data_IF_632663782240
#
_entry.id   IF_632663782240
#
_cell.length_a   1.000
_cell.length_b   1.000
_cell.length_c   1.000
_cell.angle_alpha   90.00
_cell.angle_beta   90.00
_cell.angle_gamma   90.00
#
_symmetry.space_group_name_H-M   'P 1'
#
loop_
_entity.id
_entity.type
_entity.pdbx_description
1 polymer ?
#
# COMPACT_ATOMS: atom_id res chain seq x y z
N UNK A 1 -22.28 56.87 10.62
CA UNK A 1 -20.85 56.00 9.61
C UNK A 1 -20.08 54.97 10.33
N UNK A 2 -20.24 55.20 11.88
CA UNK A 2 -19.13 54.21 12.87
C UNK A 2 -19.61 52.90 12.31
N UNK A 3 -20.39 52.26 12.46
CA UNK A 3 -21.18 50.61 12.34
C UNK A 3 -20.64 50.15 10.92
N UNK A 4 -20.08 50.57 9.83
CA UNK A 4 -19.54 49.95 8.53
C UNK A 4 -18.25 49.84 8.81
N UNK A 5 -17.35 50.60 9.38
CA UNK A 5 -15.91 50.20 9.83
C UNK A 5 -15.75 48.57 11.02
N UNK A 6 -16.87 49.04 12.17
CA UNK A 6 -16.64 47.65 12.73
C UNK A 6 -17.12 46.65 11.63
N UNK A 7 -18.12 46.63 11.21
CA UNK A 7 -18.61 45.03 10.72
C UNK A 7 -17.76 44.73 9.58
N UNK A 8 -16.52 45.61 8.51
CA UNK A 8 -15.64 45.33 7.68
C UNK A 8 -14.80 44.51 8.93
N UNK A 9 -14.44 44.95 9.58
CA UNK A 9 -12.93 44.14 10.61
C UNK A 9 -13.04 42.88 10.84
N UNK A 10 -14.49 42.74 11.86
CA UNK A 10 -14.88 41.59 12.14
C UNK A 10 -14.93 40.61 10.79
N UNK A 11 -16.30 40.74 10.08
CA UNK A 11 -16.15 40.02 8.58
C UNK A 11 -15.04 39.05 7.88
N UNK A 12 -14.00 40.11 8.04
CA UNK A 12 -12.54 39.94 7.66
C UNK A 12 -11.55 38.66 8.00
N UNK A 13 -11.87 39.03 9.70
CA UNK A 13 -11.27 38.04 10.78
C UNK A 13 -11.87 36.74 10.48
N UNK A 14 -13.46 36.75 10.67
CA UNK A 14 -13.80 35.34 10.04
C UNK A 14 -14.15 34.88 8.67
N UNK A 15 -13.59 35.54 7.82
CA UNK A 15 -13.27 35.17 6.50
C UNK A 15 -11.65 34.48 6.44
N UNK A 16 -11.23 35.21 6.78
CA UNK A 16 -9.69 34.36 6.58
C UNK A 16 -9.50 33.24 7.77
N UNK A 17 -10.37 33.37 8.47
CA UNK A 17 -10.20 31.86 9.64
C UNK A 17 -11.29 30.82 9.11
N UNK A 18 -12.00 30.97 8.20
CA UNK A 18 -12.88 30.25 7.48
C UNK A 18 -12.07 29.95 6.00
N UNK A 19 -10.80 30.38 5.72
CA UNK A 19 -10.39 29.98 4.68
C UNK A 19 -9.18 29.15 4.90
N UNK A 20 -9.00 29.72 6.40
CA UNK A 20 -7.42 28.62 6.87
C UNK A 20 -8.30 27.57 7.00
N UNK A 21 -9.50 27.30 7.62
CA UNK A 21 -10.32 26.04 8.11
C UNK A 21 -10.43 25.51 6.75
N UNK A 22 -10.64 25.89 6.08
CA UNK A 22 -11.14 25.07 4.17
C UNK A 22 -10.31 24.61 3.93
N UNK A 23 -9.01 25.78 3.37
CA UNK A 23 -7.72 25.07 3.20
C UNK A 23 -7.17 23.45 3.97
N UNK A 24 -6.75 23.73 5.39
CA UNK A 24 -6.47 22.50 6.29
C UNK A 24 -7.48 21.84 6.01
N UNK A 25 -8.99 21.42 5.60
CA UNK A 25 -9.55 20.31 5.50
C UNK A 25 -9.07 19.97 4.43
N UNK A 26 -9.14 20.94 3.23
CA UNK A 26 -9.04 20.28 2.27
C UNK A 26 -7.77 19.69 1.85
N UNK A 27 -6.30 20.34 2.38
CA UNK A 27 -5.60 19.70 2.59
C UNK A 27 -5.27 17.99 3.32
N UNK A 28 -5.69 18.50 4.85
CA UNK A 28 -6.23 16.94 5.49
C UNK A 28 -6.79 15.42 4.54
N UNK A 29 -8.11 16.07 3.77
CA UNK A 29 -8.75 15.57 2.64
C UNK A 29 -8.14 14.84 1.50
N UNK A 30 -6.97 15.62 1.01
CA UNK A 30 -6.13 15.68 -0.10
C UNK A 30 -5.41 14.55 0.29
N UNK A 31 -4.21 14.26 1.42
CA UNK A 31 -3.61 13.46 2.09
C UNK A 31 -4.43 12.02 1.92
N UNK A 32 -5.43 11.86 2.90
CA UNK A 32 -6.62 10.95 3.70
C UNK A 32 -6.23 9.84 1.67
N UNK A 33 -7.22 10.86 1.21
CA UNK A 33 -7.08 10.35 -0.75
C UNK A 33 -5.79 9.50 -1.14
N UNK A 34 -4.70 10.54 -0.83
CA UNK A 34 -3.78 10.09 -1.70
C UNK A 34 -3.11 8.82 -0.39
N UNK A 35 -3.16 8.65 0.61
CA UNK A 35 -2.81 7.11 1.18
C UNK A 35 -3.84 6.10 0.66
N UNK A 36 -5.23 6.20 0.79
CA UNK A 36 -6.32 5.24 0.14
C UNK A 36 -5.28 4.52 -1.12
N UNK A 37 -4.86 5.89 -2.08
CA UNK A 37 -4.49 5.32 -3.11
C UNK A 37 -3.16 4.31 -2.95
N UNK A 38 -2.32 4.99 -2.21
CA UNK A 38 -0.84 4.19 -2.55
C UNK A 38 -1.34 2.62 -1.38
N UNK A 39 -2.05 2.74 -0.16
CA UNK A 39 -2.02 1.66 0.33
C UNK A 39 -2.64 0.62 -0.48
N UNK A 40 -3.41 1.12 -1.18
CA UNK A 40 -4.80 0.13 -2.14
C UNK A 40 -3.74 -0.34 -3.44
N UNK A 41 -3.19 0.60 -3.96
CA UNK A 41 -2.02 -0.06 -4.87
C UNK A 41 -1.19 -0.98 -4.94
N UNK A 42 -0.22 -0.53 -3.54
CA UNK A 42 0.60 -1.36 -2.94
C UNK A 42 0.43 -2.52 -2.63
N UNK A 43 -1.17 -2.88 -1.71
CA UNK A 43 -1.95 -4.46 -1.44
C UNK A 43 -2.42 -5.19 -2.63
N UNK A 44 -2.66 -4.38 -3.92
CA UNK A 44 -3.35 -4.54 -5.26
C UNK A 44 -1.44 -5.40 -5.52
N UNK A 45 -0.65 -4.43 -5.83
CA UNK A 45 0.71 -5.22 -6.33
C UNK A 45 1.19 -6.17 -5.57
N UNK A 46 1.02 -6.20 -4.22
CA UNK A 46 1.94 -7.54 -3.49
C UNK A 46 0.76 -8.96 -4.24
N UNK A 47 -0.71 -8.88 -4.28
CA UNK A 47 -1.81 -9.66 -4.35
C UNK A 47 -1.57 -10.63 -5.88
N UNK A 48 -1.23 -9.43 -6.97
CA UNK A 48 -0.65 -9.64 -7.96
C UNK A 48 0.54 -10.48 -8.15
N UNK A 49 1.41 -10.09 -7.55
CA UNK A 49 2.48 -10.61 -7.49
C UNK A 49 2.75 -12.14 -6.73
N UNK A 50 2.04 -12.23 -5.44
CA UNK A 50 1.75 -13.50 -4.68
C UNK A 50 1.13 -14.37 -5.75
N UNK A 51 0.14 -13.96 -6.67
CA UNK A 51 -0.78 -14.41 -7.41
C UNK A 51 0.47 -15.44 -8.59
N UNK A 52 1.40 -14.79 -9.00
CA UNK A 52 2.34 -15.35 -10.29
C UNK A 52 2.82 -16.54 -9.65
N UNK A 53 3.65 -15.91 -8.40
CA UNK A 53 4.72 -17.12 -7.77
C UNK A 53 3.76 -17.84 -7.39
N UNK A 54 2.32 -18.14 -6.88
CA UNK A 54 2.05 -19.06 -7.01
C UNK A 54 2.00 -20.51 -7.51
N UNK A 55 1.33 -19.61 -9.10
CA UNK A 55 1.48 -20.49 -10.09
C UNK A 55 2.75 -20.74 -10.77
N UNK A 56 3.83 -20.21 -10.57
CA UNK A 56 5.19 -20.81 -10.57
C UNK A 56 5.33 -21.78 -9.67
N UNK A 57 5.54 -21.77 -8.52
CA UNK A 57 4.87 -23.23 -7.66
C UNK A 57 4.81 -24.19 -8.56
N UNK A 58 3.34 -23.81 -9.22
CA UNK A 58 2.31 -25.00 -9.07
C UNK A 58 2.75 -25.39 -10.63
N UNK A 59 3.23 -24.62 -11.74
CA UNK A 59 3.89 -25.39 -12.57
C UNK A 59 5.45 -25.86 -12.78
N UNK A 60 6.26 -25.69 -11.78
CA UNK A 60 7.41 -26.33 -11.32
C UNK A 60 7.29 -27.54 -10.87
N UNK A 61 6.56 -27.73 -10.07
CA UNK A 61 6.10 -29.01 -9.44
C UNK A 61 5.03 -29.80 -10.92
N UNK A 62 4.08 -29.45 -11.29
CA UNK A 62 3.73 -30.39 -12.29
C UNK A 62 4.13 -30.77 -13.39
N UNK A 63 5.27 -29.96 -13.69
CA UNK A 63 5.50 -30.38 -15.38
C UNK A 63 7.29 -30.29 -15.19
N UNK A 64 7.83 -30.29 -14.08
CA UNK A 64 9.79 -30.39 -13.99
C UNK A 64 10.17 -30.04 -15.01
N UNK A 65 9.66 -28.58 -15.93
CA UNK A 65 10.03 -27.72 -17.00
C UNK A 65 10.82 -26.70 -16.47
N UNK A 66 11.97 -26.21 -17.11
CA UNK A 66 12.65 -25.19 -16.56
C UNK A 66 11.69 -24.17 -17.08
N UNK A 67 11.62 -22.92 -16.32
CA UNK A 67 10.95 -21.84 -16.41
C UNK A 67 11.47 -21.02 -17.27
N UNK A 68 10.52 -20.74 -18.37
CA UNK A 68 11.03 -19.33 -19.30
C UNK A 68 11.04 -17.86 -19.22
N UNK A 69 12.15 -17.74 -19.52
CA UNK A 69 12.85 -16.06 -19.72
C UNK A 69 11.65 -15.71 -19.93
N UNK A 70 10.95 -15.65 -20.31
CA UNK A 70 9.63 -14.66 -19.80
C UNK A 70 8.57 -14.54 -18.78
N UNK A 71 8.69 -16.03 -17.93
CA UNK A 71 8.26 -15.91 -17.17
C UNK A 71 9.13 -15.17 -16.05
N UNK A 72 10.14 -15.36 -15.88
CA UNK A 72 11.19 -14.81 -15.34
C UNK A 72 10.71 -13.36 -15.10
N UNK A 73 11.06 -12.70 -16.15
CA UNK A 73 11.02 -11.24 -16.66
C UNK A 73 9.60 -10.79 -16.32
N UNK A 74 8.25 -11.49 -16.41
CA UNK A 74 6.93 -11.14 -15.81
C UNK A 74 7.60 -11.05 -14.16
N UNK A 75 7.99 -11.88 -13.58
CA UNK A 75 8.49 -12.07 -11.97
C UNK A 75 9.04 -10.83 -11.39
N UNK A 76 9.95 -10.47 -12.39
CA UNK A 76 10.85 -9.15 -11.98
C UNK A 76 9.78 -7.91 -12.12
N UNK A 77 9.06 -7.70 -13.08
CA UNK A 77 8.45 -6.32 -13.24
C UNK A 77 7.24 -6.39 -12.24
N UNK A 78 6.17 -7.58 -11.87
CA UNK A 78 5.52 -7.66 -10.52
C UNK A 78 6.73 -7.12 -9.16
N UNK A 79 7.53 -7.75 -8.75
CA UNK A 79 8.40 -7.50 -8.22
C UNK A 79 8.48 -6.29 -7.84
N UNK A 80 9.17 -5.59 -8.78
CA UNK A 80 9.45 -4.15 -9.18
C UNK A 80 8.12 -3.07 -8.65
N UNK A 81 6.97 -3.49 -9.75
CA UNK A 81 5.75 -2.84 -9.21
C UNK A 81 5.15 -2.79 -7.74
N UNK A 82 5.54 -3.97 -6.86
CA UNK A 82 5.74 -3.90 -5.31
C UNK A 82 6.25 -3.33 -4.44
N UNK A 83 7.76 -3.33 -5.39
CA UNK A 83 8.87 -2.36 -4.54
C UNK A 83 8.44 -1.15 -4.55
N UNK A 84 8.24 -0.53 -5.93
CA UNK A 84 7.65 1.29 -5.80
C UNK A 84 6.50 1.41 -5.61
N UNK A 85 5.55 0.60 -4.98
CA UNK A 85 4.17 0.97 -4.46
C UNK A 85 4.79 0.85 -2.80
N UNK A 86 5.61 -0.27 -2.38
CA UNK A 86 6.13 -0.03 -1.13
C UNK A 86 7.06 1.96 -0.81
N UNK A 87 7.92 1.65 -1.39
CA UNK A 87 8.47 3.47 -1.56
C UNK A 87 7.16 4.45 -1.29
N UNK A 88 6.27 4.44 -2.08
CA UNK A 88 5.09 5.33 -1.75
C UNK A 88 4.78 5.39 -0.43
N UNK A 89 4.08 4.07 0.22
CA UNK A 89 3.68 3.97 1.22
C UNK A 89 5.00 4.20 2.26
N UNK A 90 6.07 3.90 2.20
CA UNK A 90 7.21 5.01 3.23
C UNK A 90 7.26 6.37 3.31
N UNK A 91 6.63 6.80 1.65
CA UNK A 91 6.70 8.48 1.53
C UNK A 91 5.61 9.16 2.81
N UNK A 92 4.34 8.17 2.64
CA UNK A 92 3.18 9.10 3.05
C UNK A 92 2.85 8.28 4.50
N UNK A 93 3.80 7.78 5.24
CA UNK A 93 3.64 7.58 6.45
C UNK A 93 4.54 7.69 7.57
N UNK A 94 4.90 8.37 8.59
CA UNK A 94 5.62 8.12 9.58
C UNK A 94 5.90 6.99 10.81
N UNK A 95 4.75 6.51 10.72
CA UNK A 95 4.34 4.53 11.20
C UNK A 95 5.60 4.13 10.52
N UNK A 96 6.41 3.75 11.59
CA UNK A 96 7.44 2.74 11.73
C UNK A 96 7.06 1.21 11.92
N UNK A 97 6.12 1.28 12.21
CA UNK A 97 5.38 -0.27 12.76
C UNK A 97 4.30 -0.39 11.19
N UNK A 98 3.38 0.45 10.76
CA UNK A 98 3.10 0.16 9.28
C UNK A 98 4.39 -0.14 8.01
N UNK A 99 5.26 0.31 8.39
CA UNK A 99 6.61 0.52 7.27
C UNK A 99 6.96 -0.99 7.50
N UNK A 100 7.52 -1.13 8.73
CA UNK A 100 7.64 -2.89 8.70
C UNK A 100 6.59 -4.03 8.51
N UNK A 101 5.52 -3.34 8.60
CA UNK A 101 4.55 -4.34 8.34
C UNK A 101 4.32 -5.15 6.92
N UNK A 102 4.72 -3.71 6.10
CA UNK A 102 4.35 -3.66 4.27
C UNK A 102 5.96 -4.27 4.16
N UNK A 103 6.81 -3.65 4.64
CA UNK A 103 8.41 -4.50 4.58
C UNK A 103 8.46 -6.20 4.35
N UNK A 104 8.10 -6.65 5.88
CA UNK A 104 7.44 -7.52 5.71
C UNK A 104 6.38 -8.70 4.81
N UNK A 105 5.53 -7.66 4.32
CA UNK A 105 4.29 -8.66 3.49
C UNK A 105 4.74 -8.85 2.10
N UNK A 106 6.04 -7.74 1.43
CA UNK A 106 6.40 -8.04 0.82
C UNK A 106 7.65 -9.26 0.61
N UNK A 107 8.15 -9.69 1.71
CA UNK A 107 9.06 -10.23 1.87
C UNK A 107 8.76 -12.13 1.85
N UNK A 108 7.46 -12.00 2.82
CA UNK A 108 6.71 -13.33 2.71
C UNK A 108 5.99 -13.55 1.68
N UNK A 109 5.47 -12.80 0.45
CA UNK A 109 5.50 -12.83 -0.60
C UNK A 109 5.98 -13.53 -1.57
N UNK A 110 7.53 -12.95 -1.66
CA UNK A 110 8.51 -13.17 -2.32
C UNK A 110 9.26 -14.62 -2.15
N UNK A 111 8.97 -15.90 -1.02
CA UNK A 111 9.24 -16.21 -0.42
C UNK A 111 8.35 -17.54 -0.38
N UNK A 112 6.90 -17.08 -1.35
CA UNK A 112 6.08 -18.02 -1.70
C UNK A 112 6.33 -19.23 -2.33
N UNK A 113 6.58 -18.99 -3.51
CA UNK A 113 7.32 -20.08 -4.76
C UNK A 113 8.51 -20.66 -4.02
N UNK A 114 8.51 -20.44 -3.14
CA UNK A 114 10.61 -21.19 -2.68
C UNK A 114 9.82 -23.03 -1.74
N UNK A 115 8.46 -23.06 -1.50
CA UNK A 115 7.63 -23.74 -0.73
C UNK A 115 8.63 -25.76 -1.12
N UNK A 116 8.76 -25.91 -0.14
CA UNK A 116 9.63 -28.02 -1.15
C UNK A 116 7.74 -28.32 -1.67
N UNK A 117 6.98 -28.31 -0.70
CA UNK A 117 5.85 -29.59 -0.40
C UNK A 117 4.58 -28.63 -0.37
N UNK A 118 3.55 -29.26 -0.61
CA UNK A 118 2.33 -28.51 -0.67
C UNK A 118 1.97 -27.99 0.42
N UNK A 119 2.43 -28.97 1.48
CA UNK A 119 2.23 -28.33 3.07
C UNK A 119 2.49 -26.74 3.09
N UNK A 120 4.19 -26.98 2.66
CA UNK A 120 4.52 -25.70 3.38
C UNK A 120 4.38 -24.79 2.07
N UNK A 121 3.40 -24.80 0.81
CA UNK A 121 2.93 -23.99 0.12
C UNK A 121 1.68 -23.33 0.78
N UNK A 122 0.89 -24.18 1.32
CA UNK A 122 0.00 -24.08 2.15
C UNK A 122 -0.23 -23.01 3.26
N UNK A 123 1.28 -23.28 4.11
CA UNK A 123 1.51 -22.44 4.81
C UNK A 123 2.17 -21.33 4.74
N UNK A 124 2.75 -21.26 3.87
CA UNK A 124 3.22 -19.71 3.24
C UNK A 124 2.42 -18.62 2.54
N UNK A 125 1.30 -19.61 1.83
CA UNK A 125 0.14 -18.76 1.35
C UNK A 125 -1.06 -18.16 2.34
N UNK A 126 -0.91 -18.88 2.99
CA UNK A 126 -1.49 -18.29 5.03
C UNK A 126 -0.75 -17.20 5.20
N UNK A 127 0.49 -17.59 5.88
CA UNK A 127 1.23 -16.76 6.19
C UNK A 127 1.59 -14.91 5.30
N UNK A 128 1.85 -15.10 3.81
CA UNK A 128 1.62 -13.85 3.23
C UNK A 128 0.60 -13.14 2.88
N UNK A 129 -0.85 -14.21 2.86
CA UNK A 129 -2.36 -13.38 2.80
C UNK A 129 -2.52 -12.86 4.10
N UNK A 130 -2.05 -12.98 5.41
CA UNK A 130 -2.02 -13.04 7.20
C UNK A 130 -1.26 -11.94 7.08
N UNK A 131 -0.42 -11.66 6.41
CA UNK A 131 0.91 -10.01 6.73
C UNK A 131 0.27 -9.21 5.35
N UNK A 132 -0.33 -9.25 4.54
CA UNK A 132 -1.12 -8.34 3.83
C UNK A 132 -1.80 -7.83 4.19
N UNK A 133 -3.21 -9.11 5.18
CA UNK A 133 -4.37 -8.34 5.85
C UNK A 133 -3.82 -6.94 6.98
N UNK A 134 -3.05 -8.00 7.75
CA UNK A 134 -2.37 -7.05 9.25
C UNK A 134 -1.38 -5.84 8.52
N UNK A 135 -1.12 -5.94 7.39
CA UNK A 135 -0.80 -4.24 6.73
C UNK A 135 -1.79 -3.63 6.56
N UNK A 136 -3.01 -3.90 5.59
CA UNK A 136 -4.50 -3.23 5.48
C UNK A 136 -5.38 -2.87 6.76
N UNK A 137 -5.24 -3.47 7.70
CA UNK A 137 -5.40 -3.38 9.22
C UNK A 137 -4.62 -2.12 9.65
N UNK A 138 -3.52 -2.04 9.59
CA UNK A 138 -3.02 -1.13 10.48
C UNK A 138 -3.11 0.36 9.61
N UNK A 139 -3.09 0.19 8.37
CA UNK A 139 -3.23 0.66 6.83
C UNK A 139 -4.61 1.86 7.50
N UNK A 140 -5.52 0.92 7.70
CA UNK A 140 -6.92 2.10 7.57
C UNK A 140 -6.82 2.80 9.06
N UNK A 141 -5.96 2.86 10.20
CA UNK A 141 -5.84 4.08 11.17
C UNK A 141 -5.16 5.14 10.52
N UNK A 142 -4.69 4.97 9.19
CA UNK A 142 -3.82 6.42 8.72
C UNK A 142 -4.74 7.20 7.90
N UNK A 143 -6.19 6.66 7.39
CA UNK A 143 -6.84 7.07 6.35
C UNK A 143 -8.59 7.31 7.21
#
# INVERSE_FOLDING_TARGET
MLGTLLGAGVTHSFQRRAIERTEEFTRGEKLRQERIDAYCAYAGALVSYRRLLVDRWFRREENRIEESEAARFQSYELRSEAQEALFRVQLLTADDALVRQAAEALDHVAEVHKAADRDALAERRRVSRDAINSFVATAKRHV
#
